data_IF_113622325291
#
_entry.id   IF_113622325291
#
_cell.length_a   1.000
_cell.length_b   1.000
_cell.length_c   1.000
_cell.angle_alpha   90.00
_cell.angle_beta   90.00
_cell.angle_gamma   90.00
#
_symmetry.space_group_name_H-M   'P 1'
#
loop_
_entity.id
_entity.type
_entity.pdbx_description
1 polymer ?
#
# COMPACT_ATOMS: atom_id res chain seq x y z
N UNK A 1 13.72 8.93 -5.67
CA UNK A 1 14.19 10.49 -6.16
C UNK A 1 15.54 10.54 -6.46
N UNK A 2 16.48 10.17 -5.49
CA UNK A 2 17.57 10.10 -6.06
C UNK A 2 18.24 9.69 -7.38
N UNK A 3 17.60 8.57 -7.54
CA UNK A 3 18.62 7.60 -8.87
C UNK A 3 17.96 8.53 -9.88
N UNK A 4 16.93 9.35 -10.20
CA UNK A 4 16.21 10.76 -10.72
C UNK A 4 17.56 11.88 -11.05
N UNK A 5 17.65 12.55 -9.78
CA UNK A 5 18.50 13.55 -9.62
C UNK A 5 19.97 12.82 -10.33
N UNK A 6 20.11 11.81 -10.01
CA UNK A 6 21.52 11.27 -10.25
C UNK A 6 21.98 11.09 -12.08
N UNK A 7 20.51 10.80 -12.70
CA UNK A 7 20.26 10.66 -14.14
C UNK A 7 20.29 11.73 -14.74
N UNK A 8 19.33 12.40 -14.42
CA UNK A 8 19.59 13.91 -14.79
C UNK A 8 21.16 14.76 -14.78
N UNK A 9 21.81 14.47 -13.70
CA UNK A 9 22.70 15.27 -13.23
C UNK A 9 24.17 14.38 -14.44
N UNK A 10 23.72 13.32 -14.47
CA UNK A 10 24.76 12.59 -15.69
C UNK A 10 24.44 12.89 -17.23
N UNK A 11 22.82 13.57 -17.51
CA UNK A 11 22.38 13.86 -18.78
C UNK A 11 21.89 12.56 -19.59
N UNK A 12 21.63 11.65 -18.38
CA UNK A 12 21.76 9.79 -18.90
C UNK A 12 19.89 10.09 -19.42
N UNK A 13 19.73 9.88 -20.78
CA UNK A 13 18.25 9.19 -21.68
C UNK A 13 18.06 8.08 -21.53
N UNK A 14 16.77 7.68 -20.57
CA UNK A 14 16.42 6.60 -20.47
C UNK A 14 15.39 6.37 -21.94
N UNK A 15 15.21 4.92 -21.98
CA UNK A 15 14.89 4.35 -23.50
C UNK A 15 13.42 4.74 -23.44
N UNK A 16 12.43 5.03 -22.42
CA UNK A 16 11.26 4.32 -21.93
C UNK A 16 11.18 5.75 -20.63
N UNK A 17 10.07 6.57 -20.69
CA UNK A 17 9.91 7.47 -19.64
C UNK A 17 10.16 7.05 -18.40
N UNK A 18 9.92 7.99 -17.10
CA UNK A 18 10.10 7.65 -15.60
C UNK A 18 9.29 8.21 -14.91
N UNK A 19 8.22 7.38 -14.63
CA UNK A 19 7.41 8.01 -13.31
C UNK A 19 7.53 7.23 -12.55
N UNK A 20 7.61 8.69 -11.39
CA UNK A 20 7.63 7.87 -10.10
C UNK A 20 6.28 8.20 -9.08
N UNK A 21 5.70 7.18 -8.76
CA UNK A 21 4.48 7.24 -7.70
C UNK A 21 4.57 7.16 -6.22
N UNK A 22 3.81 7.97 -5.80
CA UNK A 22 4.14 8.20 -3.77
C UNK A 22 2.16 7.92 -3.52
N UNK A 23 2.01 6.50 -3.39
CA UNK A 23 0.60 6.20 -3.10
C UNK A 23 0.26 6.79 -2.03
N UNK A 24 -1.01 7.54 -1.97
CA UNK A 24 -1.35 7.84 -0.53
C UNK A 24 -2.54 6.58 0.13
N UNK A 25 -2.30 6.52 1.53
CA UNK A 25 -3.08 5.41 2.48
C UNK A 25 -2.17 4.03 2.35
N UNK A 26 -1.40 4.09 1.81
CA UNK A 26 -0.46 2.95 1.49
C UNK A 26 -0.85 1.90 2.95
N UNK A 27 -0.17 2.45 3.91
CA UNK A 27 -0.14 1.90 5.57
C UNK A 27 -1.76 1.50 5.98
N UNK A 28 -2.78 2.03 5.47
CA UNK A 28 -3.99 1.62 5.89
C UNK A 28 -4.49 0.76 4.62
N UNK A 29 -5.24 1.58 3.89
CA UNK A 29 -6.36 0.49 2.70
C UNK A 29 -6.03 0.64 1.60
N UNK A 30 -4.44 0.83 1.25
CA UNK A 30 -4.19 1.07 -0.21
C UNK A 30 -4.75 1.40 -0.87
N UNK A 31 -5.12 2.78 -0.62
CA UNK A 31 -6.30 3.41 -1.59
C UNK A 31 -5.97 3.73 -2.81
N UNK A 32 -4.42 4.60 -2.54
CA UNK A 32 -4.02 5.39 -4.12
C UNK A 32 -3.29 4.00 -4.71
N UNK A 33 -2.78 2.72 -4.91
CA UNK A 33 -2.38 1.35 -5.65
C UNK A 33 -3.99 1.33 -6.04
N UNK A 34 -4.74 1.15 -5.23
CA UNK A 34 -6.07 0.35 -5.85
C UNK A 34 -6.60 1.33 -6.84
N UNK A 35 -6.38 2.41 -6.65
CA UNK A 35 -6.72 3.55 -7.42
C UNK A 35 -6.23 3.34 -8.94
N UNK A 36 -4.82 3.27 -8.79
CA UNK A 36 -3.94 3.37 -10.17
C UNK A 36 -4.26 1.92 -10.79
N UNK A 37 -4.51 0.84 -10.24
CA UNK A 37 -4.72 -0.65 -10.43
C UNK A 37 -6.18 -0.86 -11.16
N UNK A 38 -6.98 0.14 -11.01
CA UNK A 38 -8.56 0.74 -11.16
C UNK A 38 -9.87 -0.39 -10.40
N UNK A 39 -9.58 -0.76 -9.42
CA UNK A 39 -9.55 -1.63 -8.18
C UNK A 39 -10.34 -1.43 -7.02
N UNK A 40 -9.86 0.15 -7.28
CA UNK A 40 -11.05 0.93 -5.87
C UNK A 40 -12.43 0.92 -6.26
N UNK A 41 -13.11 0.88 -5.04
CA UNK A 41 -14.59 0.57 -5.86
C UNK A 41 -15.44 1.61 -5.58
N UNK A 42 -16.44 2.03 -5.66
CA UNK A 42 -17.49 3.25 -5.18
C UNK A 42 -17.64 3.37 -3.67
N UNK A 43 -17.99 1.70 -3.62
CA UNK A 43 -18.48 1.27 -1.95
C UNK A 43 -17.08 1.44 -1.22
N UNK A 44 -16.09 1.01 -1.74
CA UNK A 44 -14.98 1.27 -0.77
C UNK A 44 -14.55 2.67 -0.57
N UNK A 45 -15.30 3.99 -1.11
CA UNK A 45 -15.41 5.39 -0.72
C UNK A 45 -16.07 5.56 0.72
N UNK A 46 -17.22 4.55 0.96
CA UNK A 46 -17.95 4.66 1.96
C UNK A 46 -17.16 4.24 3.10
N UNK A 47 -15.88 3.49 2.97
CA UNK A 47 -15.34 2.84 4.52
C UNK A 47 -14.71 4.09 5.08
N UNK A 48 -15.26 3.71 6.63
CA UNK A 48 -14.28 4.74 7.16
C UNK A 48 -13.20 4.21 7.83
N UNK A 49 -12.15 4.96 7.91
CA UNK A 49 -11.01 4.95 8.71
C UNK A 49 -11.08 5.22 10.20
N UNK A 50 -9.85 5.26 11.06
CA UNK A 50 -10.14 5.03 12.35
C UNK A 50 -10.35 6.59 12.72
N UNK A 51 -9.94 7.49 12.00
CA UNK A 51 -10.41 9.07 12.38
C UNK A 51 -12.15 9.58 11.79
N UNK A 52 -12.82 8.79 12.00
CA UNK A 52 -14.50 8.60 11.44
C UNK A 52 -14.41 8.92 10.29
N UNK A 53 -13.41 9.54 9.49
CA UNK A 53 -14.07 10.12 7.92
C UNK A 53 -13.70 9.03 6.82
N UNK A 54 -14.55 9.46 5.83
CA UNK A 54 -14.69 7.95 4.72
C UNK A 54 -13.39 8.03 3.85
N UNK A 55 -12.68 7.05 3.43
CA UNK A 55 -12.31 7.31 2.13
C UNK A 55 -12.23 8.78 1.10
N UNK A 56 -13.50 8.37 0.63
CA UNK A 56 -13.88 9.08 -0.17
C UNK A 56 -13.73 10.96 0.32
N UNK A 57 -13.97 11.05 1.58
CA UNK A 57 -13.78 12.67 2.32
C UNK A 57 -12.64 12.75 2.77
N UNK A 58 -11.33 11.33 2.79
CA UNK A 58 -9.67 11.69 2.47
C UNK A 58 -9.34 12.04 1.27
N UNK A 59 -9.93 11.11 0.49
CA UNK A 59 -9.32 11.62 -1.12
C UNK A 59 -9.99 13.31 -1.47
N UNK A 60 -10.87 13.45 -1.20
CA UNK A 60 -10.95 15.31 -1.45
C UNK A 60 -10.44 15.98 -0.20
N UNK A 61 -9.90 15.77 0.56
CA UNK A 61 -9.43 16.52 1.98
C UNK A 61 -7.83 16.98 1.08
N UNK A 62 -7.16 15.85 0.28
CA UNK A 62 -5.57 15.19 0.30
C UNK A 62 -5.93 16.46 -0.92
N UNK A 63 -6.92 16.81 -1.86
CA UNK A 63 -7.21 17.42 -3.12
C UNK A 63 -7.38 16.42 -4.22
N UNK A 64 -7.93 14.89 -4.01
CA UNK A 64 -7.82 14.30 -5.11
C UNK A 64 -9.78 14.07 -5.94
N UNK A 65 -9.94 13.91 -6.73
CA UNK A 65 -11.19 13.53 -6.93
C UNK A 65 -11.82 11.89 -6.88
N UNK A 66 -12.74 11.72 -5.76
CA UNK A 66 -13.29 10.49 -5.30
C UNK A 66 -14.31 10.01 -6.36
N UNK A 67 -15.33 11.13 -7.15
CA UNK A 67 -16.03 10.95 -8.14
C UNK A 67 -15.65 10.99 -9.51
N UNK A 68 -14.39 10.67 -10.18
CA UNK A 68 -13.62 10.06 -11.17
C UNK A 68 -12.56 9.61 -10.70
N UNK A 69 -12.89 7.99 -10.28
CA UNK A 69 -11.40 7.12 -9.97
C UNK A 69 -11.50 7.01 -11.09
N UNK A 70 -11.64 6.75 -12.18
CA UNK A 70 -11.26 6.54 -13.45
C UNK A 70 -10.19 7.05 -14.35
N UNK A 71 -9.85 8.17 -13.68
CA UNK A 71 -8.71 8.96 -14.09
C UNK A 71 -7.34 8.33 -13.50
N UNK A 72 -7.40 8.06 -12.34
CA UNK A 72 -5.95 7.40 -11.58
C UNK A 72 -5.49 6.08 -11.84
N UNK A 73 -6.67 5.62 -12.92
CA UNK A 73 -6.51 4.19 -13.22
C UNK A 73 -5.18 4.60 -14.93
N UNK A 74 -4.40 3.37 -14.19
CA UNK A 74 -3.14 3.05 -15.55
C UNK A 74 -3.59 2.27 -16.18
N UNK A 75 -3.19 1.76 -17.21
CA UNK A 75 -3.34 0.71 -18.62
C UNK A 75 -2.01 -0.10 -18.47
N UNK A 76 -2.26 -0.95 -17.79
CA UNK A 76 -0.64 -2.38 -17.95
C UNK A 76 -0.21 -2.16 -19.44
N UNK A 77 -0.47 -1.98 -20.73
CA UNK A 77 -0.05 -1.94 -21.61
C UNK A 77 0.84 -0.43 -21.92
N UNK A 78 0.59 0.41 -21.31
CA UNK A 78 1.75 1.68 -20.86
C UNK A 78 3.04 1.26 -19.89
N UNK A 79 3.19 0.44 -19.46
CA UNK A 79 4.20 0.28 -18.53
C UNK A 79 4.87 -0.88 -18.33
N UNK A 80 6.06 -0.78 -18.92
CA UNK A 80 6.94 -1.77 -19.21
C UNK A 80 7.15 -2.31 -18.10
N UNK A 81 7.62 -1.70 -16.85
CA UNK A 81 8.23 -2.15 -15.29
C UNK A 81 7.66 -2.06 -14.78
N UNK A 82 7.55 -1.76 -13.12
CA UNK A 82 7.58 -1.79 -11.98
C UNK A 82 8.66 -2.24 -11.15
N UNK A 83 9.30 -1.17 -10.54
CA UNK A 83 10.15 -1.28 -9.71
C UNK A 83 9.84 -1.01 -8.33
N UNK A 84 9.60 -1.44 -6.80
CA UNK A 84 9.54 -0.78 -5.45
C UNK A 84 11.05 -1.24 -4.72
N UNK A 85 11.72 -0.17 -4.49
CA UNK A 85 12.63 -0.36 -3.50
C UNK A 85 12.00 -0.22 -1.76
N UNK A 86 11.83 -1.05 -1.34
CA UNK A 86 11.94 -1.63 0.09
C UNK A 86 12.50 -2.06 1.42
N UNK A 87 12.74 -1.82 2.35
CA UNK A 87 12.88 -2.09 3.61
C UNK A 87 12.61 -3.84 3.57
N UNK A 88 13.57 -4.45 4.38
CA UNK A 88 13.29 -6.05 4.50
C UNK A 88 11.57 -6.19 5.30
N UNK A 89 11.94 -4.88 6.70
CA UNK A 89 10.51 -5.47 7.71
C UNK A 89 11.18 -6.32 8.66
N UNK A 90 12.07 -6.83 8.37
CA UNK A 90 12.40 -8.01 9.15
C UNK A 90 14.32 -7.79 9.52
N UNK A 91 15.06 -9.01 10.04
CA UNK A 91 16.41 -8.66 10.57
C UNK A 91 17.46 -10.21 9.65
N UNK A 92 16.76 -11.02 8.28
CA UNK A 92 17.46 -11.66 7.83
C UNK A 92 18.30 -11.24 7.09
N UNK A 93 18.19 -10.34 6.02
CA UNK A 93 19.33 -10.21 5.46
C UNK A 93 19.96 -9.14 6.09
N UNK A 94 20.28 -8.02 7.67
CA UNK A 94 20.87 -7.50 7.99
C UNK A 94 21.78 -8.94 8.84
N UNK A 95 21.10 -9.88 9.74
CA UNK A 95 22.32 -11.11 10.10
C UNK A 95 22.64 -11.66 9.62
N UNK A 96 22.53 -12.30 7.79
CA UNK A 96 23.13 -12.48 6.71
C UNK A 96 24.50 -11.58 5.83
N UNK A 97 24.30 -10.02 6.42
CA UNK A 97 24.88 -8.91 5.88
C UNK A 97 24.63 -8.74 4.07
N UNK A 98 23.16 -9.34 3.68
CA UNK A 98 23.40 -8.91 2.47
C UNK A 98 22.70 -7.63 2.49
N UNK A 99 22.97 -7.23 1.38
CA UNK A 99 22.39 -5.40 1.15
C UNK A 99 21.16 -5.64 0.24
N UNK A 100 21.05 -6.26 -0.48
CA UNK A 100 19.63 -6.20 -1.24
C UNK A 100 19.46 -7.97 -1.72
N UNK A 101 18.01 -7.98 -1.30
CA UNK A 101 16.91 -9.26 -1.66
C UNK A 101 15.96 -8.64 -2.36
N UNK A 102 15.64 -10.08 -3.57
CA UNK A 102 14.94 -10.30 -4.75
C UNK A 102 13.42 -10.53 -4.06
N UNK A 103 12.41 -9.76 -3.60
CA UNK A 103 11.20 -10.81 -3.36
C UNK A 103 11.13 -11.53 -4.62
N UNK A 104 10.50 -13.21 -4.19
CA UNK A 104 10.18 -13.73 -4.56
C UNK A 104 8.54 -14.49 -4.94
N UNK A 105 7.70 -13.48 -3.42
CA UNK A 105 6.97 -13.79 -3.67
C UNK A 105 5.91 -12.82 -1.78
N UNK A 106 4.51 -12.65 -1.92
CA UNK A 106 3.96 -12.27 -1.26
C UNK A 106 3.00 -13.31 -0.57
N UNK A 107 3.17 -13.35 0.40
CA UNK A 107 2.19 -14.01 1.49
C UNK A 107 0.61 -13.06 1.86
N UNK A 108 -0.30 -13.99 2.20
CA UNK A 108 -1.60 -13.03 2.57
C UNK A 108 -1.55 -13.40 4.20
N UNK A 109 -2.15 -12.32 4.70
CA UNK A 109 -2.17 -12.29 6.04
C UNK A 109 -4.05 -12.87 6.26
N UNK A 110 -4.20 -13.59 7.14
CA UNK A 110 -5.50 -13.78 7.90
C UNK A 110 -5.71 -12.68 9.05
N UNK A 111 -6.60 -12.24 9.43
CA UNK A 111 -7.15 -11.46 10.73
C UNK A 111 -8.13 -11.84 11.19
N UNK A 112 -8.45 -12.25 12.95
CA UNK A 112 -9.59 -13.06 13.27
C UNK A 112 -10.11 -11.83 14.33
N UNK A 113 -10.59 -10.85 14.75
CA UNK A 113 -11.16 -10.30 16.10
C UNK A 113 -11.81 -11.29 16.37
N UNK A 114 -11.75 -11.95 17.79
CA UNK A 114 -12.27 -13.45 18.36
C UNK A 114 -12.40 -12.47 19.83
N UNK A 115 -13.86 -12.68 20.31
CA UNK A 115 -14.72 -11.65 21.70
C UNK A 115 -14.98 -12.67 22.57
N UNK A 116 -14.38 -12.97 23.72
CA UNK A 116 -15.04 -14.27 24.50
C UNK A 116 -15.94 -13.60 25.25
N UNK A 117 -17.49 -13.91 25.90
CA UNK A 117 -18.29 -13.51 26.67
C UNK A 117 -18.39 -14.72 27.41
N UNK A 118 -18.47 -13.95 28.62
CA UNK A 118 -18.07 -14.77 29.90
C UNK A 118 -17.86 -14.20 31.34
N UNK A 119 -18.21 -15.23 32.11
CA UNK A 119 -17.44 -14.62 33.68
C UNK A 119 -16.27 -14.71 33.92
N UNK A 120 -15.37 -14.04 34.71
CA UNK A 120 -13.92 -14.34 34.85
C UNK A 120 -14.06 -15.25 36.29
N UNK A 121 -13.93 -16.39 36.86
CA UNK A 121 -14.03 -17.81 37.61
C UNK A 121 -13.45 -18.18 37.82
N UNK A 122 -13.28 -18.92 38.71
CA UNK A 122 -12.23 -20.04 39.31
C UNK A 122 -12.35 -21.04 38.37
N UNK A 123 -11.22 -21.83 37.61
CA UNK A 123 -11.03 -22.91 36.77
C UNK A 123 -11.47 -24.17 37.11
N UNK A 124 -11.40 -24.63 38.44
CA UNK A 124 -11.99 -26.15 39.47
C UNK A 124 -13.43 -25.99 39.80
N UNK A 125 -13.61 -24.59 40.53
CA UNK A 125 -15.26 -24.59 40.72
C UNK A 125 -16.24 -24.06 40.11
N UNK A 126 -16.13 -23.89 38.84
CA UNK A 126 -17.08 -23.40 37.61
C UNK A 126 -17.76 -24.60 36.72
N UNK A 127 -18.95 -24.91 37.10
CA UNK A 127 -19.54 -26.47 36.19
C UNK A 127 -19.33 -25.99 34.62
#
# INVERSE_FOLDING_TARGET
MECIEILNQQHFLTAHPLEVIVFSDEEGGLTGSHAAAGELSQQALQIKSHSGKTIGEGIRFIGGDPDNLQSAKRNRSEILAYLELHIEQGGILEAEKVNIGVVEGIVGINLWDVTVLGFANHAGTTP
#
